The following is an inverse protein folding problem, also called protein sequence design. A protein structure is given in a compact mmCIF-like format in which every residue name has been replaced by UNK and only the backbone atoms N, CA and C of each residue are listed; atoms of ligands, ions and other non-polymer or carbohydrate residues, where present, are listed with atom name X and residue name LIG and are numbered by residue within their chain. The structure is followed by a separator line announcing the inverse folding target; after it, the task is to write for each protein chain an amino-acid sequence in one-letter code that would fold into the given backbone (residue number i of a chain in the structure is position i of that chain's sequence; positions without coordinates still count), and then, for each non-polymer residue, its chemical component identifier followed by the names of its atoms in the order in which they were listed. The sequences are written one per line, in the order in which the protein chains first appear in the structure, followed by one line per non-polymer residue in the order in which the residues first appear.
data_IF_164074067656
#
_entry.id   IF_164074067656
#
_cell.length_a   1.000
_cell.length_b   1.000
_cell.length_c   1.000
_cell.angle_alpha   90.00
_cell.angle_beta   90.00
_cell.angle_gamma   90.00
#
_symmetry.space_group_name_H-M   'P 1'
#
loop_
_entity.id
_entity.type
_entity.pdbx_description
1 polymer ?
#
# COMPACT_ATOMS: atom_id res chain seq x y z
N UNK A 1 -10.95 15.48 13.03
CA UNK A 1 -11.69 14.84 14.18
C UNK A 1 -10.04 14.97 14.79
N UNK A 2 -8.82 14.09 14.42
CA UNK A 2 -7.78 14.43 15.17
C UNK A 2 -7.02 15.95 15.84
N UNK A 3 -7.27 16.73 14.97
CA UNK A 3 -6.76 18.32 15.88
C UNK A 3 -7.66 18.29 16.56
N UNK A 4 -8.73 18.46 17.30
CA UNK A 4 -9.88 18.36 17.95
C UNK A 4 -9.60 17.50 19.30
N UNK A 5 -8.99 16.45 19.21
CA UNK A 5 -9.02 16.05 20.19
C UNK A 5 -7.36 16.00 20.74
N UNK A 6 -6.72 16.28 20.14
CA UNK A 6 -5.67 16.60 20.27
C UNK A 6 -5.54 18.19 20.95
N UNK A 7 -6.44 19.06 20.48
CA UNK A 7 -6.98 20.41 21.09
C UNK A 7 -7.87 20.44 22.77
N UNK A 8 -8.33 19.11 23.12
CA UNK A 8 -9.16 18.71 24.21
C UNK A 8 -8.16 18.25 25.17
N UNK A 9 -7.24 17.24 24.36
CA UNK A 9 -6.27 17.00 25.54
C UNK A 9 -5.49 17.85 25.85
N UNK A 10 -5.16 19.01 25.37
CA UNK A 10 -4.58 20.13 25.12
C UNK A 10 -5.13 21.03 26.34
N UNK A 11 -6.76 21.39 25.98
CA UNK A 11 -7.31 21.92 26.79
C UNK A 11 -7.45 21.06 28.83
N UNK A 12 -7.59 19.99 28.61
CA UNK A 12 -7.59 19.23 30.01
C UNK A 12 -6.43 19.21 30.92
N UNK A 13 -4.94 18.98 30.18
CA UNK A 13 -4.04 19.28 30.68
C UNK A 13 -3.98 20.60 31.01
N UNK A 14 -4.20 21.49 30.49
CA UNK A 14 -4.17 23.19 30.93
C UNK A 14 -5.34 23.29 31.84
N UNK A 15 -6.49 22.85 32.05
CA UNK A 15 -7.47 23.10 33.16
C UNK A 15 -6.75 22.13 34.34
N UNK A 16 -6.13 20.77 34.24
CA UNK A 16 -6.12 20.16 35.37
C UNK A 16 -4.09 21.17 36.09
N UNK A 17 -3.61 21.64 35.39
CA UNK A 17 -2.44 22.59 36.01
C UNK A 17 -2.94 23.99 36.30
N UNK A 18 -4.09 24.25 35.43
CA UNK A 18 -4.63 26.09 36.44
C UNK A 18 -5.40 25.16 37.51
N UNK A 19 -6.05 24.11 37.86
CA UNK A 19 -6.88 23.85 39.16
C UNK A 19 -5.71 23.24 39.91
N UNK A 20 -4.19 22.85 39.91
CA UNK A 20 -3.32 22.40 40.72
C UNK A 20 -2.76 24.07 41.35
N UNK A 21 -2.91 25.27 40.75
CA UNK A 21 -1.55 26.01 41.00
C UNK A 21 -3.05 27.08 41.98
N UNK A 22 -4.13 26.50 41.83
CA UNK A 22 -5.12 27.61 42.95
C UNK A 22 -5.54 26.81 43.95
N UNK A 23 -5.21 25.63 44.13
CA UNK A 23 -6.31 25.10 45.47
C UNK A 23 -5.21 24.87 46.26
N UNK A 24 -4.88 25.21 47.51
CA UNK A 24 -4.23 25.32 48.55
C UNK A 24 -4.78 24.02 49.60
N UNK A 25 -5.33 23.23 49.06
CA UNK A 25 -6.31 22.30 50.00
C UNK A 25 -5.90 20.89 50.21
N UNK A 26 -5.58 20.42 50.99
CA UNK A 26 -5.23 18.92 51.47
C UNK A 26 -6.12 17.43 51.21
N UNK A 27 -7.06 18.14 50.36
CA UNK A 27 -8.28 17.08 50.00
C UNK A 27 -8.92 17.14 48.45
N UNK A 28 -7.85 17.40 47.49
CA UNK A 28 -7.91 17.48 46.44
C UNK A 28 -6.75 16.44 45.58
N UNK A 29 -5.66 16.14 46.30
CA UNK A 29 -4.63 14.97 45.63
C UNK A 29 -4.70 13.90 45.02
N UNK A 30 -6.30 12.86 45.10
CA UNK A 30 -6.73 12.16 44.65
C UNK A 30 -7.27 12.18 43.09
N UNK A 31 -7.80 13.63 42.89
CA UNK A 31 -8.50 13.71 41.76
C UNK A 31 -7.47 14.43 41.45
N UNK A 32 -6.93 14.88 41.33
CA UNK A 32 -5.70 15.66 40.60
C UNK A 32 -4.92 14.29 39.82
N UNK A 33 -3.87 13.43 40.86
CA UNK A 33 -3.21 12.21 40.09
C UNK A 33 -3.96 11.82 38.69
N UNK A 34 -5.44 11.48 39.12
CA UNK A 34 -6.17 11.07 37.60
C UNK A 34 -6.57 12.30 36.84
N UNK A 35 -6.45 13.56 36.87
CA UNK A 35 -6.57 14.70 35.59
C UNK A 35 -5.21 14.31 34.89
N UNK A 36 -4.02 14.68 35.38
CA UNK A 36 -2.73 14.23 35.26
C UNK A 36 -2.47 13.03 34.35
N UNK A 37 -2.74 11.69 34.76
CA UNK A 37 -2.86 10.49 34.30
C UNK A 37 -3.31 10.47 32.75
N UNK A 38 -4.68 10.78 32.84
CA UNK A 38 -6.22 11.19 31.87
C UNK A 38 -5.14 12.12 30.71
N UNK A 39 -5.07 13.31 31.45
CA UNK A 39 -4.05 14.34 30.30
C UNK A 39 -2.76 13.15 29.50
N UNK A 40 -1.91 12.57 29.84
CA UNK A 40 -1.18 12.03 29.68
C UNK A 40 -1.22 10.97 28.74
N UNK A 41 -2.37 10.61 29.24
CA UNK A 41 -3.00 9.06 28.67
C UNK A 41 -3.38 9.61 26.93
N UNK A 42 -4.22 10.65 27.09
CA UNK A 42 -4.87 11.67 25.80
C UNK A 42 -3.76 12.37 25.06
N UNK A 43 -2.51 12.14 25.10
CA UNK A 43 -1.41 12.87 24.83
C UNK A 43 -0.88 11.79 23.97
N UNK A 44 -0.49 10.56 24.39
CA UNK A 44 0.16 9.30 24.24
C UNK A 44 -0.71 8.52 23.25
N UNK A 45 -1.95 8.47 23.09
CA UNK A 45 -2.81 8.37 22.16
C UNK A 45 -3.03 8.98 21.19
N UNK A 46 -2.85 10.38 21.17
CA UNK A 46 -2.88 11.59 19.98
C UNK A 46 -2.05 11.46 19.45
N UNK A 47 -0.21 11.09 19.92
CA UNK A 47 0.90 11.01 19.42
C UNK A 47 0.56 9.64 18.40
N UNK A 48 0.40 8.63 19.08
CA UNK A 48 -0.27 7.39 18.15
C UNK A 48 -0.56 7.26 16.99
N UNK A 49 -1.77 7.95 17.12
CA UNK A 49 -2.69 8.35 15.84
C UNK A 49 -2.38 9.37 14.98
N UNK A 50 -1.46 10.44 15.37
CA UNK A 50 -0.50 11.27 14.36
C UNK A 50 0.21 10.64 13.75
N UNK A 51 1.34 9.47 14.35
CA UNK A 51 2.04 8.91 13.42
C UNK A 51 1.49 7.77 12.78
N UNK A 52 0.13 6.62 12.94
CA UNK A 52 -0.48 6.01 12.13
C UNK A 52 -0.85 7.37 10.57
N UNK A 53 -1.56 8.36 10.86
CA UNK A 53 -1.61 8.89 10.13
C UNK A 53 -0.73 9.82 9.02
N UNK A 54 0.50 9.43 9.51
CA UNK A 54 1.92 10.40 8.60
C UNK A 54 1.63 9.30 7.81
N UNK A 55 2.28 7.84 8.46
CA UNK A 55 2.42 6.36 7.89
C UNK A 55 1.29 6.32 6.90
N UNK A 56 0.42 6.34 7.07
CA UNK A 56 -0.66 6.08 5.89
C UNK A 56 -0.33 7.22 4.78
N UNK A 57 -0.67 9.03 4.97
CA UNK A 57 -0.34 9.78 4.19
C UNK A 57 0.72 9.23 3.36
N UNK A 58 1.88 8.59 3.95
CA UNK A 58 3.40 8.32 3.01
C UNK A 58 3.28 7.51 2.35
N UNK A 59 2.61 6.33 2.80
CA UNK A 59 2.80 4.98 2.21
C UNK A 59 1.61 4.64 1.05
N UNK A 60 0.52 5.67 1.29
CA UNK A 60 -0.34 5.82 -0.13
C UNK A 60 -0.08 6.26 -1.54
N UNK A 61 0.77 7.39 -1.83
CA UNK A 61 1.11 7.12 -3.04
C UNK A 61 1.97 6.76 -3.40
N UNK A 62 3.04 6.24 -2.87
CA UNK A 62 3.94 5.10 -2.90
C UNK A 62 3.70 4.85 -3.32
N UNK A 63 2.70 3.66 -2.52
CA UNK A 63 1.93 2.22 -3.19
C UNK A 63 1.63 2.49 -4.75
N UNK A 64 0.67 3.66 -4.68
CA UNK A 64 0.22 3.62 -6.02
C UNK A 64 1.06 3.70 -7.35
N UNK A 65 1.90 4.60 -6.80
CA UNK A 65 2.90 4.64 -8.14
C UNK A 65 3.69 3.14 -8.17
N UNK A 66 4.11 2.92 -7.40
CA UNK A 66 4.85 1.67 -7.77
C UNK A 66 3.60 0.36 -8.59
N UNK A 67 2.79 0.17 -8.28
CA UNK A 67 1.64 -0.57 -8.97
C UNK A 67 1.64 0.08 -10.87
N UNK A 68 1.80 1.50 -10.59
CA UNK A 68 2.05 1.83 -12.01
C UNK A 68 3.16 1.55 -12.99
N UNK A 69 3.91 2.01 -12.10
CA UNK A 69 5.22 1.41 -12.47
C UNK A 69 5.37 -0.21 -13.09
N UNK A 70 4.71 -1.13 -12.18
CA UNK A 70 4.79 -2.24 -12.27
C UNK A 70 3.83 -2.82 -13.52
N UNK A 71 2.64 -2.65 -13.89
CA UNK A 71 1.70 -2.01 -14.74
C UNK A 71 1.62 -1.85 -16.22
N UNK A 72 2.78 -0.57 -16.18
CA UNK A 72 3.73 -0.19 -17.57
C UNK A 72 4.54 -1.00 -18.02
N UNK A 73 5.74 -1.49 -17.13
CA UNK A 73 6.84 -2.32 -17.11
C UNK A 73 5.65 -3.53 -18.07
N UNK A 74 5.09 -4.48 -16.93
CA UNK A 74 4.35 -5.31 -17.79
C UNK A 74 3.68 -5.18 -19.65
N UNK A 75 3.45 -3.78 -19.49
CA UNK A 75 2.69 -3.56 -20.90
C UNK A 75 3.81 -3.82 -21.55
N UNK A 76 4.73 -3.33 -21.39
CA UNK A 76 6.21 -3.21 -22.49
C UNK A 76 6.71 -4.43 -22.41
N UNK A 77 6.56 -5.20 -21.47
CA UNK A 77 6.76 -6.68 -21.65
C UNK A 77 6.31 -7.80 -22.45
N UNK A 78 4.72 -7.59 -22.20
CA UNK A 78 3.86 -8.58 -23.12
C UNK A 78 3.60 -7.69 -24.78
N UNK A 79 4.69 -7.00 -24.69
CA UNK A 79 4.60 -6.57 -26.01
C UNK A 79 5.77 -7.02 -27.16
N UNK A 80 6.78 -6.80 -25.91
CA UNK A 80 7.80 -8.28 -26.35
C UNK A 80 7.82 -9.39 -26.55
N UNK A 81 7.02 -9.81 -25.71
CA UNK A 81 6.76 -11.30 -25.58
C UNK A 81 5.84 -11.94 -27.28
N UNK A 82 4.96 -10.82 -27.41
CA UNK A 82 4.15 -11.13 -28.09
C UNK A 82 5.18 -11.03 -29.92
N UNK A 83 5.34 -9.68 -29.71
CA UNK A 83 6.18 -9.97 -30.98
C UNK A 83 7.75 -10.81 -31.04
N UNK A 84 8.58 -11.10 -29.79
CA UNK A 84 9.33 -12.59 -29.92
C UNK A 84 8.66 -13.69 -30.48
N UNK A 85 7.45 -14.03 -30.01
CA UNK A 85 6.68 -15.39 -30.41
C UNK A 85 6.11 -15.30 -31.96
N UNK A 86 5.62 -14.11 -31.91
CA UNK A 86 5.43 -13.93 -33.29
C UNK A 86 6.32 -13.68 -34.64
N UNK A 87 7.88 -13.83 -34.36
CA UNK A 87 8.97 -13.88 -34.78
C UNK A 87 9.44 -15.28 -34.65
N UNK A 88 9.43 -15.74 -33.93
CA UNK A 88 9.70 -17.15 -33.57
C UNK A 88 8.91 -17.99 -34.81
N UNK A 89 7.58 -17.93 -34.56
CA UNK A 89 6.36 -18.47 -35.56
C UNK A 89 6.79 -18.40 -37.44
N UNK A 90 7.04 -17.15 -37.38
CA UNK A 90 7.28 -16.62 -38.82
C UNK A 90 8.21 -17.41 -39.36
N UNK A 91 9.45 -17.76 -38.42
CA UNK A 91 10.76 -18.50 -38.89
C UNK A 91 10.60 -19.35 -38.88
N UNK A 92 9.27 -20.24 -38.82
CA UNK A 92 8.82 -21.74 -38.56
C UNK A 92 8.24 -21.76 -39.70
N UNK A 93 8.05 -20.81 -40.56
CA UNK A 93 7.12 -21.29 -42.04
C UNK A 93 5.60 -21.79 -41.84
N UNK A 94 5.50 -21.30 -40.13
CA UNK A 94 4.14 -21.80 -40.21
C UNK A 94 3.06 -20.84 -39.92
N UNK A 95 2.19 -20.92 -40.75
CA UNK A 95 0.87 -19.73 -41.30
C UNK A 95 -0.05 -19.94 -39.72
N UNK A 96 0.26 -19.23 -39.33
CA UNK A 96 -0.47 -18.54 -38.02
C UNK A 96 -1.44 -17.65 -37.99
N UNK A 97 -2.37 -17.56 -36.83
CA UNK A 97 -3.46 -16.09 -36.77
C UNK A 97 -2.19 -15.22 -36.12
N UNK A 98 -1.80 -14.57 -36.06
CA UNK A 98 -0.99 -13.34 -35.18
C UNK A 98 -1.37 -13.55 -33.93
N UNK A 99 -0.71 -13.73 -32.87
CA UNK A 99 -1.00 -13.31 -31.21
C UNK A 99 -1.00 -12.08 -31.03
N UNK A 100 -1.92 -11.41 -30.47
CA UNK A 100 -1.94 -10.06 -30.03
C UNK A 100 -1.97 -10.27 -28.09
N UNK A 101 -1.71 -11.37 -27.65
CA UNK A 101 -2.35 -11.27 -26.10
C UNK A 101 -1.55 -12.33 -25.37
N UNK A 102 -1.23 -12.05 -24.00
CA UNK A 102 -0.47 -12.74 -23.22
C UNK A 102 -1.09 -13.78 -23.17
N UNK A 103 -2.50 -14.27 -23.21
CA UNK A 103 -2.93 -15.33 -23.05
C UNK A 103 -2.79 -16.33 -24.37
N UNK A 104 -2.63 -15.65 -25.73
CA UNK A 104 -2.25 -15.98 -26.78
C UNK A 104 -0.91 -16.98 -26.46
N UNK A 105 -0.10 -15.98 -26.34
CA UNK A 105 1.02 -16.42 -25.89
C UNK A 105 1.30 -17.72 -24.71
N UNK A 106 0.64 -17.32 -24.34
CA UNK A 106 0.88 -18.87 -22.87
C UNK A 106 0.30 -19.90 -23.45
N UNK A 107 -0.58 -19.69 -24.42
CA UNK A 107 -1.78 -20.82 -24.94
C UNK A 107 -0.81 -21.65 -26.24
N UNK A 108 0.59 -20.64 -26.88
CA UNK A 108 1.15 -21.25 -27.50
C UNK A 108 2.73 -22.01 -26.95
N UNK A 109 2.96 -21.25 -25.78
CA UNK A 109 4.42 -21.95 -25.26
C UNK A 109 3.78 -23.28 -24.44
N UNK A 110 2.19 -23.93 -24.46
CA UNK A 110 2.22 -24.82 -23.73
C UNK A 110 2.23 -26.10 -25.20
N UNK A 111 1.32 -25.51 -26.36
CA UNK A 111 1.67 -26.14 -27.22
C UNK A 111 2.78 -26.41 -28.37
N UNK A 112 3.77 -25.36 -27.91
CA UNK A 112 5.38 -25.73 -28.45
C UNK A 112 6.28 -25.38 -27.69
N UNK A 113 6.59 -26.27 -26.60
CA UNK A 113 7.88 -26.47 -25.41
C UNK A 113 8.89 -26.15 -26.22
N UNK A 114 9.40 -25.88 -27.22
CA UNK A 114 10.62 -25.62 -27.74
C UNK A 114 10.91 -24.25 -27.43
N UNK A 115 9.65 -23.47 -27.35
CA UNK A 115 9.69 -21.90 -27.43
C UNK A 115 9.98 -21.65 -25.84
N UNK A 116 9.79 -22.06 -24.72
CA UNK A 116 10.24 -22.31 -23.68
C UNK A 116 11.98 -22.21 -23.18
N UNK A 117 12.34 -23.05 -24.81
CA UNK A 117 14.00 -22.77 -25.04
C UNK A 117 14.58 -21.84 -25.21
N UNK A 118 13.75 -20.46 -25.78
CA UNK A 118 14.50 -19.47 -25.83
C UNK A 118 14.39 -18.35 -24.61
N UNK A 119 15.99 -18.09 -24.62
CA UNK A 119 16.69 -17.53 -23.00
C UNK A 119 15.36 -16.49 -22.77
N UNK A 120 15.32 -15.45 -24.44
CA UNK A 120 14.47 -14.10 -24.26
C UNK A 120 13.10 -14.65 -23.81
N UNK A 121 12.13 -15.55 -24.59
CA UNK A 121 11.08 -15.64 -23.81
C UNK A 121 11.53 -16.21 -22.68
N UNK A 122 11.55 -17.25 -21.75
CA UNK A 122 11.48 -17.35 -20.85
C UNK A 122 12.29 -16.12 -19.71
N UNK A 123 13.32 -15.07 -20.02
CA UNK A 123 13.51 -14.04 -19.02
C UNK A 123 12.21 -12.81 -19.12
N UNK A 124 11.49 -13.05 -20.04
CA UNK A 124 10.66 -11.74 -20.44
C UNK A 124 9.38 -12.57 -19.93
N UNK A 125 8.76 -14.07 -19.74
CA UNK A 125 7.63 -14.88 -19.18
C UNK A 125 7.80 -14.28 -17.35
N UNK A 126 9.49 -15.00 -16.97
CA UNK A 126 9.63 -14.77 -15.77
C UNK A 126 9.41 -13.30 -15.23
N UNK A 127 9.82 -12.12 -16.08
CA UNK A 127 9.70 -10.88 -15.60
C UNK A 127 8.35 -10.75 -15.76
N UNK A 128 7.14 -10.82 -16.15
CA UNK A 128 5.84 -10.26 -16.34
C UNK A 128 5.53 -11.16 -15.15
N UNK A 129 5.48 -12.63 -14.76
CA UNK A 129 5.25 -13.57 -13.75
C UNK A 129 5.80 -12.57 -12.40
N UNK A 130 6.75 -12.08 -12.17
CA UNK A 130 7.50 -11.47 -11.08
C UNK A 130 6.41 -10.21 -10.57
N UNK A 131 6.35 -9.37 -11.98
CA UNK A 131 5.63 -7.68 -11.89
C UNK A 131 4.84 -8.29 -11.22
N UNK A 132 3.62 -9.00 -12.26
CA UNK A 132 2.27 -9.57 -11.85
C UNK A 132 1.92 -10.13 -10.46
N UNK A 133 2.72 -10.35 -9.78
CA UNK A 133 3.00 -11.04 -7.93
C UNK A 133 3.01 -10.26 -7.36
N UNK A 134 3.93 -9.06 -7.79
CA UNK A 134 4.22 -7.66 -7.06
C UNK A 134 2.89 -6.75 -7.01
N UNK A 135 2.60 -6.60 -8.42
CA UNK A 135 1.05 -5.59 -8.47
C UNK A 135 -0.16 -6.22 -7.42
N UNK A 136 -0.31 -8.00 -7.44
CA UNK A 136 -1.03 -8.43 -6.12
C UNK A 136 -0.80 -7.99 -4.87
N UNK A 137 0.21 -8.32 -4.49
CA UNK A 137 0.95 -7.71 -3.36
C UNK A 137 0.83 -6.35 -2.95
N UNK A 138 0.48 -5.61 -3.60
CA UNK A 138 0.82 -3.94 -3.35
C UNK A 138 -0.55 -3.72 -3.57
N UNK A 139 -1.60 -4.37 -4.09
CA UNK A 139 -2.83 -3.96 -4.45
C UNK A 139 -3.58 -4.31 -2.95
N UNK A 140 -3.34 -5.79 -2.68
CA UNK A 140 -3.77 -5.98 -1.22
C UNK A 140 -3.10 -5.46 0.07
N UNK A 141 -1.76 -5.05 -0.26
CA UNK A 141 -1.45 -4.05 0.89
C UNK A 141 -2.03 -2.74 0.59
N UNK A 142 -2.36 -2.30 -0.54
CA UNK A 142 -3.53 -0.88 -0.55
C UNK A 142 -4.69 -1.22 -0.41
N UNK A 143 -5.49 -2.26 -0.34
CA UNK A 143 -6.79 -2.81 0.49
C UNK A 143 -6.87 -2.46 1.85
N UNK A 144 -5.56 -3.46 2.36
CA UNK A 144 -5.33 -3.30 3.64
C UNK A 144 -5.45 -2.00 4.23
N UNK A 145 -4.59 -1.29 4.05
CA UNK A 145 -4.59 0.57 4.63
C UNK A 145 -5.61 1.41 4.46
N UNK A 146 -6.74 0.69 3.32
CA UNK A 146 -7.80 1.49 3.03
C UNK A 146 -8.94 1.09 4.15
N UNK A 147 -9.02 -0.32 4.21
CA UNK A 147 -9.63 -0.41 5.56
C UNK A 147 -9.06 -0.23 6.93
N UNK A 148 -7.56 -0.07 6.98
CA UNK A 148 -7.65 0.68 8.08
C UNK A 148 -7.88 1.95 8.21
N UNK A 149 -7.45 2.85 7.08
CA UNK A 149 -8.13 4.26 6.81
C UNK A 149 -9.63 4.66 7.54
N UNK A 150 -10.41 3.50 7.08
CA UNK A 150 -12.00 3.21 6.93
C UNK A 150 -12.25 2.91 8.54
N UNK A 151 -11.48 2.54 9.04
CA UNK A 151 -11.94 2.29 10.69
C UNK A 151 -11.77 2.87 11.63
N UNK A 152 -10.68 3.92 10.77
CA UNK A 152 -9.92 4.85 11.91
C UNK A 152 -10.62 6.23 11.39
N UNK A 153 -12.01 6.72 10.73
CA UNK A 153 -12.72 7.88 10.25
C UNK A 153 -11.38 8.99 9.22
N UNK A 154 -10.47 7.75 8.42
CA UNK A 154 -9.75 8.84 7.50
C UNK A 154 -9.79 8.25 6.05
N UNK A 155 -10.94 7.62 5.88
CA UNK A 155 -11.69 7.58 4.47
C UNK A 155 -13.05 8.01 4.42
N UNK A 156 -12.95 9.18 3.63
CA UNK A 156 -13.73 9.99 3.04
C UNK A 156 -13.10 10.41 1.49
#
# INVERSE_FOLDING_TARGET
MFLILVIIGLIILFVSNHFYNKTDSYHCDYYEGWGIVGGITACICGLVLFILICVYSFNKPTISNKIEMYEEENKKVETQLVESVNMWLTHQEKTFESISSIDGVTTYLVKYPELKGDSLVDELMETYQNNSKEIKQLKSRKINLEGIAKIGWLGK
#
